data_IF_411531340885
#
_entry.id   IF_411531340885
#
_cell.length_a   1.000
_cell.length_b   1.000
_cell.length_c   1.000
_cell.angle_alpha   90.00
_cell.angle_beta   90.00
_cell.angle_gamma   90.00
#
_symmetry.space_group_name_H-M   'P 1'
#
loop_
_entity.id
_entity.type
_entity.pdbx_description
1 polymer ?
#
# COMPACT_ATOMS: atom_id res chain seq x y z
N UNK A 1 53.86 -10.52 -2.16
CA UNK A 1 52.08 -10.34 -2.91
C UNK A 1 51.57 -9.71 -2.45
N UNK A 2 51.77 -8.37 -2.40
CA UNK A 2 50.68 -7.00 -2.07
C UNK A 2 49.68 -7.55 -2.56
N UNK A 3 48.80 -8.04 -1.77
CA UNK A 3 47.07 -7.70 -1.81
C UNK A 3 46.73 -6.69 -2.32
N UNK A 4 46.15 -6.73 -3.60
CA UNK A 4 45.13 -5.47 -4.37
C UNK A 4 44.07 -5.63 -3.63
N UNK A 5 43.83 -3.82 -3.02
CA UNK A 5 42.67 -3.38 -2.58
C UNK A 5 41.03 -4.33 -2.92
N UNK A 6 40.28 -5.16 -2.86
CA UNK A 6 38.93 -5.47 -2.95
C UNK A 6 38.42 -3.67 -3.77
N UNK A 7 38.05 -3.75 -4.94
CA UNK A 7 37.37 -2.82 -5.40
C UNK A 7 36.03 -2.66 -4.45
N UNK A 8 35.45 -1.39 -3.91
CA UNK A 8 34.27 -1.35 -3.10
C UNK A 8 33.53 -2.13 -3.44
N UNK A 9 32.24 -2.80 -2.81
CA UNK A 9 31.32 -4.11 -3.23
C UNK A 9 30.00 -2.72 -3.62
N UNK A 10 30.03 -3.12 -4.85
CA UNK A 10 28.62 -2.69 -5.41
C UNK A 10 27.47 -2.41 -4.37
N UNK A 11 26.85 -1.36 -4.34
CA UNK A 11 25.76 -1.67 -3.48
C UNK A 11 24.71 -2.91 -3.61
N UNK A 12 24.42 -3.08 -5.06
CA UNK A 12 23.65 -4.18 -5.21
C UNK A 12 24.39 -5.71 -5.00
N UNK A 13 25.82 -5.48 -4.66
CA UNK A 13 26.52 -7.26 -4.50
C UNK A 13 25.98 -6.82 -2.50
N UNK A 14 26.20 -5.46 -2.21
CA UNK A 14 25.42 -5.76 -0.82
C UNK A 14 24.50 -5.99 -0.26
N UNK A 15 23.56 -5.60 -1.19
CA UNK A 15 21.87 -6.24 -1.31
C UNK A 15 22.09 -7.69 -1.57
N UNK A 16 22.19 -8.08 -2.81
CA UNK A 16 23.11 -9.51 -2.79
C UNK A 16 23.52 -9.98 -1.28
N UNK A 17 24.10 -10.07 -0.52
CA UNK A 17 24.40 -10.71 0.62
C UNK A 17 23.78 -10.23 1.75
N UNK A 18 23.27 -9.00 2.04
CA UNK A 18 22.39 -8.48 3.26
C UNK A 18 21.16 -9.07 3.04
N UNK A 19 20.27 -8.42 2.08
CA UNK A 19 18.89 -8.72 1.58
C UNK A 19 18.63 -9.81 1.40
N UNK A 20 19.12 -10.42 -0.12
CA UNK A 20 18.81 -11.63 -0.25
C UNK A 20 19.21 -12.65 0.43
N UNK A 21 20.56 -12.77 0.78
CA UNK A 21 21.32 -14.01 1.73
C UNK A 21 20.72 -14.20 2.91
N UNK A 22 20.84 -13.64 3.63
CA UNK A 22 20.24 -13.14 5.08
C UNK A 22 18.84 -12.65 5.50
N UNK A 23 18.64 -12.28 4.55
CA UNK A 23 16.91 -11.59 4.78
C UNK A 23 16.82 -10.17 5.67
N UNK A 24 17.59 -9.23 5.81
CA UNK A 24 18.21 -8.21 6.71
C UNK A 24 18.00 -7.22 5.65
N UNK A 25 17.13 -5.83 6.17
CA UNK A 25 16.44 -4.93 5.23
C UNK A 25 17.60 -4.03 5.36
N UNK A 26 17.68 -3.40 4.18
CA UNK A 26 18.18 -1.95 3.77
C UNK A 26 18.01 -0.98 4.92
N UNK A 27 18.90 -0.36 5.55
CA UNK A 27 18.63 1.10 6.04
C UNK A 27 19.00 2.29 5.52
N UNK A 28 18.32 3.42 5.66
CA UNK A 28 17.84 4.63 4.94
C UNK A 28 19.17 4.82 3.72
N UNK A 29 20.15 4.86 4.29
CA UNK A 29 21.52 5.01 3.76
C UNK A 29 21.40 4.62 2.66
N UNK A 30 21.78 3.53 2.58
CA UNK A 30 21.60 1.98 1.62
C UNK A 30 20.71 2.04 0.49
N UNK A 31 19.73 3.08 1.13
CA UNK A 31 18.34 2.87 0.34
C UNK A 31 18.42 3.95 -0.60
N UNK A 32 19.23 5.22 -0.13
CA UNK A 32 19.52 6.45 -0.80
C UNK A 32 20.33 6.07 -1.97
N UNK A 33 21.17 5.39 -1.72
CA UNK A 33 22.33 5.18 -2.75
C UNK A 33 21.75 4.07 -3.87
N UNK A 34 20.41 3.10 -3.44
CA UNK A 34 19.63 2.17 -4.54
C UNK A 34 18.93 3.41 -5.29
N UNK A 35 18.71 4.30 -4.41
CA UNK A 35 17.52 5.42 -5.23
C UNK A 35 18.47 6.41 -6.16
N UNK A 36 19.61 6.32 -6.15
CA UNK A 36 20.48 6.96 -6.97
C UNK A 36 21.00 6.67 -8.31
N UNK A 37 20.65 5.20 -8.22
CA UNK A 37 21.56 4.09 -9.33
C UNK A 37 20.91 4.63 -10.77
N UNK A 38 21.43 4.57 -11.94
CA UNK A 38 21.09 4.74 -12.97
C UNK A 38 19.89 3.59 -13.68
N UNK A 39 19.40 4.51 -14.38
CA UNK A 39 18.74 3.75 -15.45
C UNK A 39 18.81 2.11 -15.95
N UNK A 40 20.06 2.35 -16.44
CA UNK A 40 20.96 1.37 -16.84
C UNK A 40 21.10 0.19 -15.92
N UNK A 41 20.93 0.52 -14.61
CA UNK A 41 21.22 -0.74 -13.74
C UNK A 41 19.72 -1.12 -13.43
N UNK A 42 18.27 -0.28 -13.47
CA UNK A 42 17.44 -0.37 -13.38
C UNK A 42 16.78 -2.26 -13.38
N UNK A 43 17.26 -3.00 -14.57
CA UNK A 43 16.77 -4.45 -14.73
C UNK A 43 17.36 -5.02 -13.67
N UNK A 44 18.95 -5.09 -13.61
CA UNK A 44 19.51 -6.02 -12.64
C UNK A 44 18.93 -5.82 -10.99
N UNK A 45 18.28 -4.24 -10.93
CA UNK A 45 17.86 -4.13 -9.71
C UNK A 45 16.27 -4.54 -9.25
N UNK A 46 15.58 -4.51 -10.23
CA UNK A 46 14.50 -5.80 -9.94
C UNK A 46 14.49 -6.81 -10.50
N UNK A 47 15.60 -7.29 -11.16
CA UNK A 47 15.91 -8.96 -11.19
C UNK A 47 16.19 -8.73 -9.41
N UNK A 48 17.22 -8.48 -8.97
CA UNK A 48 17.37 -8.68 -7.25
C UNK A 48 16.32 -9.03 -6.77
N UNK A 49 15.60 -7.59 -6.83
CA UNK A 49 14.17 -7.33 -5.71
C UNK A 49 13.31 -8.48 -5.86
N UNK A 50 13.25 -9.02 -7.38
CA UNK A 50 12.17 -10.22 -7.14
C UNK A 50 12.76 -11.70 -6.87
N UNK A 51 14.25 -11.72 -6.77
CA UNK A 51 14.71 -12.84 -5.97
C UNK A 51 14.28 -12.71 -4.85
N UNK A 52 14.94 -11.58 -4.09
CA UNK A 52 14.32 -11.57 -2.37
C UNK A 52 13.35 -11.90 -2.59
N UNK A 53 11.76 -11.04 -3.00
CA UNK A 53 10.47 -11.90 -3.04
C UNK A 53 10.16 -13.25 -3.18
N UNK A 54 10.92 -13.62 -3.82
CA UNK A 54 10.73 -15.43 -4.08
C UNK A 54 11.17 -15.97 -3.29
N UNK A 55 12.58 -15.99 -2.84
CA UNK A 55 13.17 -16.30 -1.36
C UNK A 55 12.76 -16.53 0.10
N UNK A 56 11.97 -15.01 0.21
CA UNK A 56 11.53 -14.47 1.68
C UNK A 56 9.85 -14.68 1.73
N UNK A 57 8.98 -14.74 0.64
CA UNK A 57 7.86 -14.67 0.23
C UNK A 57 7.21 -15.48 -0.45
N UNK A 58 7.79 -16.03 -1.33
CA UNK A 58 7.22 -16.95 -2.26
C UNK A 58 6.84 -17.14 -3.71
N UNK A 59 6.41 -17.43 -4.20
CA UNK A 59 5.98 -17.46 -5.38
C UNK A 59 4.74 -16.91 -5.60
N UNK A 60 3.46 -16.52 -4.36
CA UNK A 60 2.31 -16.49 -4.21
C UNK A 60 1.78 -15.07 -4.57
N UNK A 61 0.75 -14.43 -4.81
CA UNK A 61 0.37 -13.33 -4.69
C UNK A 61 -1.35 -12.87 -4.05
N UNK A 62 -1.05 -11.89 -2.89
CA UNK A 62 -2.43 -11.57 -2.65
C UNK A 62 -2.93 -10.65 -3.53
N UNK A 63 -4.37 -11.12 -3.39
CA UNK A 63 -5.18 -9.69 -4.08
C UNK A 63 -6.64 -9.43 -3.12
N UNK A 64 -6.60 -8.18 -3.50
CA UNK A 64 -7.53 -7.60 -2.60
C UNK A 64 -8.74 -6.97 -3.13
N UNK A 65 -9.84 -6.71 -2.91
CA UNK A 65 -10.71 -5.67 -3.57
C UNK A 65 -11.15 -4.96 -2.16
N UNK A 66 -10.87 -3.33 -2.49
CA UNK A 66 -11.92 -2.06 -1.55
C UNK A 66 -13.02 -1.10 -2.32
N UNK A 67 -13.83 -1.02 -1.13
CA UNK A 67 -14.81 -0.45 -1.44
C UNK A 67 -15.24 0.65 -0.37
N UNK A 68 -15.57 1.90 -0.66
CA UNK A 68 -15.87 3.23 0.30
C UNK A 68 -17.53 3.15 0.76
N UNK A 69 -17.39 2.92 1.71
CA UNK A 69 -18.72 2.94 2.89
C UNK A 69 -19.45 4.51 3.10
N UNK A 70 -18.20 5.35 3.05
CA UNK A 70 -18.55 6.77 3.09
C UNK A 70 -17.40 7.69 2.09
N UNK A 71 -17.91 8.06 0.85
CA UNK A 71 -16.99 8.64 0.04
C UNK A 71 -17.55 10.31 0.25
N UNK A 72 -16.17 10.86 -0.08
CA UNK A 72 -16.37 12.43 -0.30
C UNK A 72 -16.38 13.13 1.06
N UNK A 73 -16.52 14.78 0.98
CA UNK A 73 -16.63 15.35 2.47
C UNK A 73 -15.39 14.93 3.43
N UNK A 74 -14.06 14.41 3.07
CA UNK A 74 -13.81 14.41 4.48
C UNK A 74 -13.20 15.54 5.52
N UNK A 75 -13.00 15.71 6.23
CA UNK A 75 -12.55 16.69 7.10
C UNK A 75 -11.20 17.46 6.88
N UNK A 76 -9.82 16.43 6.39
CA UNK A 76 -8.77 16.49 6.53
C UNK A 76 -8.60 16.84 4.94
N UNK A 77 -7.35 17.40 5.15
CA UNK A 77 -6.34 18.54 3.81
C UNK A 77 -5.69 17.68 3.41
N UNK A 78 -5.52 16.33 2.92
CA UNK A 78 -4.51 15.76 2.14
C UNK A 78 -4.91 16.02 0.77
N UNK A 79 -3.21 17.13 0.59
CA UNK A 79 -3.59 17.61 -0.73
C UNK A 79 -3.52 16.92 -2.10
N UNK A 80 -3.77 15.75 -2.12
CA UNK A 80 -3.69 14.75 -2.98
C UNK A 80 -5.00 14.29 -3.49
N UNK A 81 -5.85 14.39 -2.33
CA UNK A 81 -6.87 13.53 -1.88
C UNK A 81 -8.28 14.11 -2.63
N UNK A 82 -8.79 13.68 -3.82
CA UNK A 82 -10.38 14.02 -4.04
C UNK A 82 -11.29 14.00 -3.13
N UNK A 83 -11.03 13.31 -2.15
CA UNK A 83 -12.31 13.26 -1.05
C UNK A 83 -12.11 14.51 0.14
N UNK A 84 -11.65 14.95 0.06
CA UNK A 84 -10.69 16.16 1.06
C UNK A 84 -12.10 17.09 0.80
N UNK A 85 -12.89 17.26 1.73
CA UNK A 85 -13.75 18.23 1.16
C UNK A 85 -13.22 19.68 1.74
N UNK A 86 -12.37 20.34 1.95
CA UNK A 86 -11.25 21.39 2.08
C UNK A 86 -10.95 22.15 0.74
N UNK A 87 -10.88 20.48 -0.40
CA UNK A 87 -11.21 21.23 -1.52
C UNK A 87 -12.25 21.18 -2.69
N UNK A 88 -12.06 21.52 -4.26
CA UNK A 88 -13.03 21.58 -5.06
C UNK A 88 -13.07 20.19 -5.95
N UNK A 89 -12.65 19.79 -5.52
CA UNK A 89 -13.00 18.44 -6.61
C UNK A 89 -14.43 17.92 -6.72
N UNK A 90 -14.71 16.93 -7.32
CA UNK A 90 -15.64 16.95 -7.96
C UNK A 90 -16.46 16.16 -7.58
N UNK A 91 -15.78 15.31 -6.40
CA UNK A 91 -16.12 14.26 -5.68
C UNK A 91 -17.32 14.52 -4.88
N UNK A 92 -18.53 14.03 -5.21
CA UNK A 92 -19.63 13.98 -4.05
C UNK A 92 -19.77 13.04 -2.66
N UNK A 93 -19.84 13.64 -1.43
CA UNK A 93 -20.42 12.94 -0.41
C UNK A 93 -21.33 12.04 -0.44
N UNK A 94 -21.15 10.58 -0.65
CA UNK A 94 -21.70 9.48 -0.50
C UNK A 94 -21.84 8.34 0.42
N UNK A 95 -23.11 7.98 1.14
CA UNK A 95 -22.77 6.43 1.77
C UNK A 95 -23.32 5.01 1.07
N UNK A 96 -22.57 4.24 1.09
CA UNK A 96 -23.19 3.14 0.47
C UNK A 96 -23.53 2.35 1.29
N UNK A 97 -25.09 1.41 0.91
CA UNK A 97 -25.73 0.81 2.36
C UNK A 97 -25.16 -1.13 1.82
N UNK A 98 -26.08 -1.43 3.55
CA UNK A 98 -25.40 -2.64 3.62
C UNK A 98 -25.23 -4.11 2.66
N UNK A 99 -26.69 -3.97 2.23
CA UNK A 99 -26.83 -4.79 0.63
C UNK A 99 -25.66 -4.45 -0.44
N UNK A 100 -25.38 -2.81 -0.77
CA UNK A 100 -24.75 -2.99 -1.34
C UNK A 100 -22.70 -3.49 -0.95
N UNK A 101 -22.61 -3.07 0.15
CA UNK A 101 -21.66 -3.73 0.44
C UNK A 101 -21.79 -5.26 0.56
N UNK A 102 -22.36 -5.87 0.86
CA UNK A 102 -22.43 -7.49 0.88
C UNK A 102 -21.92 -7.82 -0.87
N UNK A 103 -22.92 -7.06 -1.43
CA UNK A 103 -22.74 -7.25 -2.95
C UNK A 103 -21.19 -7.31 -3.40
N UNK A 104 -21.03 -5.89 -3.20
CA UNK A 104 -19.31 -5.70 -3.47
C UNK A 104 -18.17 -6.75 -2.51
N UNK A 105 -18.27 -7.63 -1.55
CA UNK A 105 -18.18 -8.13 -1.39
C UNK A 105 -18.02 -9.48 -1.94
N UNK A 106 -19.30 -9.91 -2.39
CA UNK A 106 -19.26 -11.42 -2.96
C UNK A 106 -18.74 -11.08 -4.24
N UNK A 107 -18.64 -9.89 -5.17
CA UNK A 107 -18.13 -9.46 -6.44
C UNK A 107 -16.38 -9.68 -6.28
N UNK A 108 -16.06 -8.88 -5.38
CA UNK A 108 -14.68 -9.37 -4.47
C UNK A 108 -14.13 -10.83 -4.59
N UNK A 109 -14.69 -11.60 -3.46
CA UNK A 109 -14.36 -12.98 -3.25
C UNK A 109 -14.62 -13.89 -5.04
N UNK A 110 -15.02 -13.02 -5.43
CA UNK A 110 -15.45 -14.28 -6.66
C UNK A 110 -14.48 -13.66 -8.27
N UNK A 111 -12.91 -12.85 -7.56
CA UNK A 111 -11.76 -12.45 -8.66
C UNK A 111 -10.95 -13.82 -7.52
N UNK A 112 -10.90 -14.84 -6.44
CA UNK A 112 -10.37 -15.17 -6.07
C UNK A 112 -9.65 -14.46 -4.77
N UNK A 113 -10.21 -13.21 -4.50
CA UNK A 113 -9.20 -12.01 -3.44
C UNK A 113 -9.59 -12.65 -1.78
N UNK A 114 -8.99 -12.98 -1.01
CA UNK A 114 -8.17 -13.63 -0.20
C UNK A 114 -9.07 -12.09 1.16
N UNK A 115 -8.97 -11.06 0.49
CA UNK A 115 -9.15 -9.78 1.48
C UNK A 115 -10.15 -9.07 0.89
N UNK A 116 -10.91 -8.17 1.86
CA UNK A 116 -12.25 -7.21 1.52
C UNK A 116 -12.01 -6.26 2.71
N UNK A 117 -11.83 -4.72 1.82
CA UNK A 117 -11.54 -3.62 2.64
C UNK A 117 -12.49 -2.67 2.80
N UNK A 118 -12.99 -2.46 4.20
CA UNK A 118 -13.95 -0.62 4.41
C UNK A 118 -13.04 0.42 4.30
N UNK A 119 -13.64 1.02 3.40
CA UNK A 119 -12.87 2.33 3.43
C UNK A 119 -13.82 3.65 3.72
N UNK A 120 -13.77 4.50 4.82
CA UNK A 120 -14.16 5.23 5.19
C UNK A 120 -13.70 6.80 5.05
N UNK A 121 -14.05 7.68 4.12
CA UNK A 121 -13.44 8.96 4.06
C UNK A 121 -13.88 10.11 5.32
N UNK A 122 -12.95 9.69 6.51
CA UNK A 122 -13.28 10.70 7.54
C UNK A 122 -11.54 10.20 8.34
N UNK A 123 -11.72 11.71 9.73
CA UNK A 123 -10.32 11.67 9.74
C UNK A 123 -10.41 10.64 10.73
N UNK A 124 -11.35 9.61 11.56
CA UNK A 124 -11.35 8.48 12.71
C UNK A 124 -12.69 8.64 12.56
N UNK A 125 -12.87 7.01 12.78
CA UNK A 125 -14.61 6.87 13.25
C UNK A 125 -15.32 7.38 14.12
N UNK A 126 -17.02 7.71 14.14
CA UNK A 126 -17.64 8.03 15.23
C UNK A 126 -18.61 6.93 15.57
N UNK A 127 -19.15 6.80 16.35
CA UNK A 127 -20.06 5.91 16.89
C UNK A 127 -20.87 4.92 16.31
N UNK A 128 -21.32 6.12 15.12
CA UNK A 128 -22.41 5.56 14.06
C UNK A 128 -21.91 4.71 12.79
N UNK A 129 -20.67 5.09 12.55
CA UNK A 129 -19.75 4.57 11.63
C UNK A 129 -19.43 3.41 12.13
N UNK A 130 -19.01 3.07 12.99
CA UNK A 130 -18.48 1.52 13.62
C UNK A 130 -19.89 0.96 13.82
N UNK A 131 -20.97 1.54 14.61
CA UNK A 131 -22.05 0.67 14.22
C UNK A 131 -22.29 0.75 13.07
N UNK A 132 -22.26 1.22 11.96
CA UNK A 132 -22.68 0.95 10.73
C UNK A 132 -21.57 -0.34 9.88
N UNK A 133 -20.48 -0.64 10.43
CA UNK A 133 -18.89 -1.09 9.92
C UNK A 133 -19.31 -2.56 10.85
N UNK A 134 -19.93 -2.51 11.97
CA UNK A 134 -20.08 -3.85 12.45
C UNK A 134 -21.38 -4.22 11.69
N UNK A 135 -22.12 -3.96 11.53
CA UNK A 135 -23.87 -4.39 11.26
C UNK A 135 -22.75 -4.79 9.31
N UNK A 136 -22.03 -3.86 8.81
CA UNK A 136 -22.03 -4.61 7.58
C UNK A 136 -20.28 -5.68 7.90
N UNK A 137 -19.78 -5.99 8.61
CA UNK A 137 -18.89 -6.90 8.96
C UNK A 137 -19.74 -8.50 8.75
N UNK A 138 -21.11 -8.30 9.96
CA UNK A 138 -21.73 -9.40 10.12
C UNK A 138 -22.79 -9.35 9.02
N UNK A 139 -23.11 -8.93 8.34
CA UNK A 139 -23.47 -9.08 6.95
C UNK A 139 -22.77 -9.80 6.06
N UNK A 140 -21.67 -9.48 5.83
CA UNK A 140 -20.94 -10.25 4.78
C UNK A 140 -20.09 -11.36 4.74
N UNK A 141 -20.36 -11.60 6.54
CA UNK A 141 -19.45 -13.07 6.96
C UNK A 141 -20.65 -13.85 7.22
N UNK A 142 -21.93 -13.41 7.41
CA UNK A 142 -23.08 -14.10 7.14
C UNK A 142 -23.62 -14.56 5.05
N UNK A 143 -22.51 -14.49 4.32
CA UNK A 143 -23.08 -14.61 2.78
C UNK A 143 -21.73 -15.11 2.30
N UNK A 144 -20.24 -14.55 2.60
CA UNK A 144 -18.94 -14.71 2.08
C UNK A 144 -17.93 -15.32 2.98
N UNK A 145 -17.00 -16.24 2.92
CA UNK A 145 -15.89 -16.33 3.34
C UNK A 145 -14.96 -15.79 2.85
N UNK A 146 -14.09 -14.50 3.56
CA UNK A 146 -13.26 -13.31 2.60
C UNK A 146 -12.85 -12.81 4.27
N UNK A 147 -11.82 -12.40 4.39
CA UNK A 147 -11.09 -11.91 5.21
C UNK A 147 -11.65 -9.93 5.54
N UNK A 148 -11.70 -9.39 6.34
CA UNK A 148 -12.22 -8.35 6.43
C UNK A 148 -10.67 -7.16 7.22
N UNK A 149 -10.81 -5.83 5.84
CA UNK A 149 -9.96 -5.45 6.89
C UNK A 149 -10.63 -4.00 6.62
N UNK A 150 -10.42 -3.04 7.02
CA UNK A 150 -10.67 -1.60 7.69
C UNK A 150 -9.58 -0.56 7.06
N UNK A 151 -10.22 0.47 6.66
CA UNK A 151 -9.73 1.89 6.84
C UNK A 151 -10.49 3.15 7.28
N UNK A 152 -10.46 3.40 8.21
CA UNK A 152 -11.36 4.72 8.80
C UNK A 152 -10.95 5.60 9.46
N UNK A 153 -9.66 5.81 8.66
CA UNK A 153 -8.79 6.54 9.82
C UNK A 153 -7.70 7.16 10.93
N UNK A 154 -7.42 7.70 11.84
CA UNK A 154 -6.88 7.54 13.33
C UNK A 154 -8.28 7.29 13.89
N UNK A 155 -7.63 6.14 14.96
CA UNK A 155 -8.03 5.19 15.68
C UNK A 155 -7.92 5.77 17.15
N UNK A 156 -8.40 5.75 18.66
CA UNK A 156 -8.58 5.54 19.66
C UNK A 156 -8.02 4.46 19.90
N UNK A 157 -7.48 3.95 21.19
CA UNK A 157 -7.46 2.73 21.57
C UNK A 157 -9.05 1.95 21.74
N UNK A 158 -10.08 1.95 22.48
CA UNK A 158 -11.19 1.39 22.44
C UNK A 158 -12.12 1.55 21.19
N UNK A 159 -11.59 1.99 20.20
CA UNK A 159 -11.81 1.59 18.63
C UNK A 159 -11.42 0.83 17.89
N UNK A 160 -9.58 0.84 18.51
CA UNK A 160 -9.02 -0.56 18.32
C UNK A 160 -9.64 -2.35 18.60
N UNK A 161 -9.43 -2.24 19.98
CA UNK A 161 -10.34 -3.22 20.98
C UNK A 161 -11.59 -3.41 20.61
N UNK A 162 -13.02 -2.55 19.58
CA UNK A 162 -14.06 -2.51 18.93
C UNK A 162 -13.84 -2.92 17.99
N UNK A 163 -12.80 -2.84 16.73
CA UNK A 163 -12.70 -3.56 15.69
C UNK A 163 -11.92 -4.80 15.54
N UNK A 164 -10.91 -5.21 16.96
CA UNK A 164 -10.67 -6.56 17.32
C UNK A 164 -11.79 -7.72 17.57
N UNK A 165 -13.00 -7.15 18.46
CA UNK A 165 -13.96 -7.65 18.70
C UNK A 165 -14.89 -7.95 17.40
N UNK A 166 -14.93 -6.92 16.92
CA UNK A 166 -15.68 -7.17 15.26
C UNK A 166 -15.08 -8.12 14.37
N UNK A 167 -13.62 -8.59 14.82
CA UNK A 167 -13.22 -9.73 13.63
C UNK A 167 -12.20 -9.33 12.64
N UNK A 168 -12.22 -7.78 12.90
CA UNK A 168 -11.30 -7.09 11.98
C UNK A 168 -9.96 -8.02 11.59
N UNK A 169 -9.58 -8.40 10.52
CA UNK A 169 -8.07 -9.02 10.22
C UNK A 169 -6.95 -8.41 10.16
N UNK A 170 -7.48 -7.40 9.17
CA UNK A 170 -6.26 -6.10 9.24
C UNK A 170 -7.06 -4.50 9.02
N UNK A 171 -5.93 -3.66 9.77
CA UNK A 171 -6.05 -2.23 9.44
C UNK A 171 -5.07 -1.33 8.49
N UNK A 172 -6.26 -1.31 7.77
CA UNK A 172 -4.93 0.24 6.74
C UNK A 172 -4.73 1.39 7.23
N UNK A 173 -3.69 1.74 7.35
CA UNK A 173 -3.23 3.37 7.61
C UNK A 173 -1.77 4.09 8.11
N UNK A 174 -1.78 4.32 6.24
CA UNK A 174 -1.01 4.83 5.72
C UNK A 174 0.05 5.74 6.33
N UNK A 175 1.53 5.77 6.13
CA UNK A 175 2.14 7.19 6.26
C UNK A 175 2.39 8.43 5.75
N UNK A 176 1.43 8.03 4.47
CA UNK A 176 1.54 8.70 3.10
C UNK A 176 2.82 9.25 2.55
N UNK A 177 3.51 9.91 3.37
CA UNK A 177 4.54 10.33 3.18
C UNK A 177 6.45 10.13 3.82
N UNK A 178 7.00 10.40 3.83
CA UNK A 178 8.28 10.70 4.84
C UNK A 178 8.15 11.62 5.95
N UNK A 179 8.17 11.49 6.70
CA UNK A 179 8.29 12.27 7.96
C UNK A 179 8.64 13.81 8.05
N UNK A 180 9.65 13.51 6.89
CA UNK A 180 10.60 14.72 6.46
C UNK A 180 9.71 16.06 5.33
N UNK A 181 8.65 15.23 4.60
CA UNK A 181 7.72 15.44 3.74
C UNK A 181 6.63 15.99 4.02
N UNK A 182 5.67 15.53 5.28
CA UNK A 182 4.39 15.25 5.64
C UNK A 182 3.97 16.67 5.88
N UNK A 183 4.47 17.50 6.47
CA UNK A 183 3.79 18.99 6.42
C UNK A 183 3.52 19.50 5.12
N UNK A 184 4.14 19.01 3.66
CA UNK A 184 3.61 19.54 2.70
C UNK A 184 2.70 18.76 2.05
N UNK A 185 2.30 17.39 2.41
CA UNK A 185 1.43 16.78 1.79
C UNK A 185 -0.42 16.59 2.64
N UNK A 186 -0.18 17.35 4.44
CA UNK A 186 -1.11 17.56 5.14
C UNK A 186 -1.06 18.08 5.78
N UNK A 187 -1.97 19.38 6.46
CA UNK A 187 -1.79 19.79 7.69
C UNK A 187 -3.06 19.88 8.83
N UNK A 188 -3.77 19.06 8.74
CA UNK A 188 -4.94 18.70 9.45
C UNK A 188 -4.78 17.94 10.34
N UNK A 189 -3.22 16.89 10.82
CA UNK A 189 -2.97 16.06 10.96
C UNK A 189 -1.42 15.75 11.30
N UNK A 190 -0.55 15.51 11.93
CA UNK A 190 0.57 15.43 12.28
C UNK A 190 1.31 13.89 11.86
N UNK A 191 1.74 13.52 11.71
CA UNK A 191 2.75 12.42 11.03
C UNK A 191 3.16 11.27 12.63
N UNK A 192 3.07 12.39 13.65
CA UNK A 192 2.61 11.17 15.03
C UNK A 192 1.57 10.68 15.50
N UNK A 193 0.45 11.33 14.71
CA UNK A 193 -0.94 11.24 15.51
C UNK A 193 -1.11 9.54 14.24
N UNK A 194 -0.94 9.48 13.05
CA UNK A 194 -0.76 8.30 12.07
C UNK A 194 -0.11 7.16 12.82
N UNK A 195 1.60 7.62 13.00
CA UNK A 195 2.54 6.52 13.87
C UNK A 195 1.35 5.95 15.03
N UNK A 196 0.91 6.77 16.11
CA UNK A 196 0.22 6.07 17.15
C UNK A 196 -0.52 5.56 16.77
N UNK A 197 -1.23 5.48 15.76
CA UNK A 197 -2.73 4.62 15.11
C UNK A 197 -2.27 3.03 14.63
N UNK A 198 -0.51 3.37 13.74
CA UNK A 198 -0.22 2.24 13.62
C UNK A 198 0.04 1.37 15.21
N UNK A 199 1.06 2.30 15.86
CA UNK A 199 1.50 1.22 17.08
C UNK A 199 0.13 0.63 17.90
N UNK A 200 -0.66 1.54 17.79
CA UNK A 200 -1.78 0.54 18.58
C UNK A 200 -3.06 -0.82 17.86
N UNK A 201 -2.58 -0.49 16.49
CA UNK A 201 -3.17 -2.18 15.94
C UNK A 201 -1.98 -2.82 16.02
N UNK A 202 -0.66 -2.07 15.97
CA UNK A 202 0.43 -3.66 16.39
C UNK A 202 0.38 -4.05 17.14
N UNK A 203 -0.29 -3.44 18.71
CA UNK A 203 -0.37 -4.31 19.95
C UNK A 203 -1.79 -5.01 20.55
N UNK A 204 -1.91 -5.26 18.95
CA UNK A 204 -3.66 -5.71 18.57
C UNK A 204 -3.30 -7.52 18.02
N UNK A 205 -3.98 -8.23 17.60
CA UNK A 205 -3.77 -9.31 17.03
C UNK A 205 -4.11 -9.28 15.45
N UNK A 206 -4.74 -8.05 15.44
CA UNK A 206 -4.81 -7.23 13.86
C UNK A 206 -3.86 -7.40 13.09
N UNK A 207 -3.43 -7.57 11.65
CA UNK A 207 -2.36 -7.06 10.38
C UNK A 207 -2.85 -5.52 10.60
N UNK A 208 -1.10 -5.35 10.74
CA UNK A 208 -1.01 -4.09 10.19
C UNK A 208 -0.61 -3.93 8.86
N UNK A 209 -1.43 -2.89 7.95
CA UNK A 209 -1.50 -2.53 6.41
C UNK A 209 -1.15 -0.90 6.86
N UNK A 210 0.05 -0.79 6.39
CA UNK A 210 0.67 0.81 6.58
C UNK A 210 1.45 1.07 5.47
N UNK A 211 0.99 1.90 4.54
CA UNK A 211 2.00 2.32 2.80
C UNK A 211 2.44 3.62 2.77
N UNK A 212 1.98 4.14 1.41
CA UNK A 212 2.78 5.87 1.47
C UNK A 212 2.41 5.62 -0.32
N UNK A 213 2.04 7.13 -0.34
CA UNK A 213 2.20 7.46 -1.91
C UNK A 213 3.53 8.05 -2.40
N UNK A 214 3.94 7.79 -3.78
CA UNK A 214 5.01 8.57 -3.93
C UNK A 214 4.83 8.91 -5.43
N UNK A 215 5.10 10.06 -6.26
CA UNK A 215 4.65 11.02 -7.20
C UNK A 215 4.56 12.70 -6.61
N UNK A 216 4.54 12.60 -5.25
CA UNK A 216 4.10 13.89 -4.56
C UNK A 216 4.95 15.08 -4.96
N UNK A 217 6.21 14.90 -5.50
CA UNK A 217 7.21 15.72 -5.70
C UNK A 217 8.24 15.65 -4.25
N UNK A 218 8.17 15.00 -3.94
CA UNK A 218 9.24 13.75 -2.60
C UNK A 218 10.73 13.72 -3.68
N UNK A 219 11.92 14.06 -2.26
CA UNK A 219 13.02 13.51 -3.50
C UNK A 219 13.17 12.18 -3.36
N UNK A 220 13.73 11.75 -3.76
CA UNK A 220 14.57 9.97 -4.17
C UNK A 220 14.78 9.74 -2.34
N UNK A 221 15.04 10.77 -1.84
CA UNK A 221 16.03 10.53 0.09
C UNK A 221 14.42 10.30 0.56
N UNK A 222 13.66 11.28 0.71
CA UNK A 222 12.21 11.10 0.92
C UNK A 222 11.74 9.99 0.95
N UNK A 223 11.60 9.46 -0.12
CA UNK A 223 11.15 7.70 -0.24
C UNK A 223 12.01 6.94 0.00
N UNK A 224 13.35 7.62 0.62
CA UNK A 224 14.05 6.18 1.04
C UNK A 224 13.93 6.18 2.58
N UNK A 225 13.70 7.60 3.33
CA UNK A 225 13.39 7.66 4.27
C UNK A 225 11.67 6.94 4.87
N UNK A 226 10.79 6.99 3.84
CA UNK A 226 9.70 6.52 3.82
C UNK A 226 9.77 5.12 4.19
N UNK A 227 10.38 4.24 3.21
CA UNK A 227 10.73 3.03 3.23
C UNK A 227 11.38 2.62 4.61
N UNK A 228 12.54 2.95 5.21
CA UNK A 228 12.70 2.99 6.33
C UNK A 228 11.83 3.04 7.57
N UNK A 229 11.34 4.29 7.69
CA UNK A 229 10.22 4.28 8.80
C UNK A 229 9.04 3.05 8.73
N UNK A 230 8.48 2.71 7.64
CA UNK A 230 7.60 1.95 7.68
C UNK A 230 8.31 0.14 7.63
N UNK A 231 9.68 0.22 7.20
CA UNK A 231 10.62 -0.80 7.85
C UNK A 231 10.42 -1.03 9.46
N UNK A 232 10.26 0.05 9.88
CA UNK A 232 10.53 0.46 11.32
C UNK A 232 9.18 -0.15 12.25
N UNK A 233 7.86 0.22 11.71
CA UNK A 233 6.63 -0.54 11.98
C UNK A 233 6.43 -1.58 11.45
N UNK A 234 7.13 -2.31 11.12
CA UNK A 234 6.93 -4.01 10.25
C UNK A 234 6.00 -3.95 10.55
N UNK A 235 5.44 -3.64 9.29
CA UNK A 235 3.74 -3.75 8.72
C UNK A 235 3.62 -5.44 8.03
N UNK A 236 2.68 -6.40 8.31
CA UNK A 236 2.84 -7.11 7.76
C UNK A 236 2.19 -6.92 5.82
N UNK A 237 1.57 -5.40 5.60
CA UNK A 237 1.38 -5.49 4.47
C UNK A 237 2.04 -3.92 4.28
N UNK A 238 2.66 -3.28 3.26
CA UNK A 238 2.82 -2.15 2.55
C UNK A 238 2.03 -1.49 1.49
N UNK A 239 1.14 -1.09 1.03
CA UNK A 239 0.33 -0.86 -0.16
C UNK A 239 1.10 0.78 -0.59
N UNK A 240 1.52 0.12 -1.65
CA UNK A 240 2.47 1.72 -2.76
C UNK A 240 1.64 1.92 -3.45
N UNK A 241 0.73 3.10 -3.46
CA UNK A 241 0.22 4.06 -4.31
C UNK A 241 1.17 4.98 -4.98
N UNK A 242 0.74 5.25 -5.94
CA UNK A 242 1.42 6.17 -6.50
C UNK A 242 0.27 7.38 -7.52
N UNK A 243 1.08 9.17 -7.06
CA UNK A 243 0.01 10.07 -7.60
C UNK A 243 -0.40 9.75 -8.57
N UNK A 244 -2.23 10.23 -8.53
CA UNK A 244 -3.79 10.44 -9.55
C UNK A 244 -3.63 11.76 -9.59
N UNK A 245 -3.06 12.62 -9.93
CA UNK A 245 -3.46 14.43 -9.92
C UNK A 245 -4.73 14.37 -10.15
N UNK A 246 -5.57 15.04 -9.10
CA UNK A 246 -7.22 15.26 -9.57
C UNK A 246 -7.48 16.63 -9.60
N UNK A 247 -8.62 16.90 -10.73
CA UNK A 247 -9.04 17.82 -10.24
C UNK A 247 -9.58 18.80 -8.93
N UNK A 248 -9.27 19.95 -9.46
CA UNK A 248 -9.50 21.11 -7.77
C UNK A 248 -8.69 20.26 -6.48
N UNK A 249 -7.82 19.48 -6.15
CA UNK A 249 -6.67 18.92 -5.69
C UNK A 249 -5.73 19.96 -5.47
N UNK A 250 -5.07 20.19 -4.26
CA UNK A 250 -3.62 21.24 -4.81
C UNK A 250 -2.62 20.57 -5.26
N UNK A 251 -2.63 19.26 -5.31
CA UNK A 251 -1.80 18.33 -6.22
C UNK A 251 -2.37 18.24 -7.35
N UNK A 252 -3.39 18.63 -8.44
CA UNK A 252 -4.00 18.05 -9.04
C UNK A 252 -3.75 18.57 -10.62
N UNK A 253 -2.91 19.47 -10.36
CA UNK A 253 -1.54 19.61 -11.95
C UNK A 253 -0.02 19.01 -12.16
N UNK A 254 0.38 18.36 -10.60
CA UNK A 254 1.19 18.13 -10.83
C UNK A 254 1.74 16.67 -11.72
N UNK A 255 2.81 16.58 -12.11
CA UNK A 255 3.15 15.72 -13.29
C UNK A 255 3.04 14.24 -12.88
N UNK A 256 2.84 13.15 -14.12
CA UNK A 256 3.11 11.63 -13.39
C UNK A 256 4.40 11.81 -12.91
N UNK A 257 4.86 10.57 -12.11
CA UNK A 257 5.78 10.43 -11.75
C UNK A 257 6.48 9.08 -13.27
N UNK A 258 7.70 9.68 -13.45
CA UNK A 258 8.33 8.79 -14.23
C UNK A 258 8.55 7.06 -13.86
N UNK A 259 8.25 6.34 -15.00
CA UNK A 259 8.09 5.06 -14.40
C UNK A 259 9.14 4.70 -14.05
N UNK A 260 10.36 5.11 -14.30
CA UNK A 260 11.49 4.15 -14.24
C UNK A 260 12.29 4.35 -12.66
N UNK A 261 11.84 5.73 -12.10
CA UNK A 261 11.87 6.12 -10.80
C UNK A 261 10.81 5.50 -9.97
N UNK A 262 9.47 5.17 -10.30
CA UNK A 262 8.63 4.40 -9.86
C UNK A 262 9.02 2.79 -9.69
N UNK A 263 9.73 2.80 -10.25
CA UNK A 263 10.16 0.80 -10.61
C UNK A 263 11.37 0.67 -9.37
N UNK A 264 12.07 1.21 -9.80
CA UNK A 264 13.14 2.04 -8.58
C UNK A 264 12.64 1.79 -6.88
N UNK A 265 11.67 2.69 -6.82
CA UNK A 265 11.41 2.96 -5.46
C UNK A 265 10.46 1.32 -4.99
N UNK A 266 9.82 0.74 -6.14
CA UNK A 266 9.62 -0.81 -5.55
C UNK A 266 10.18 -1.46 -5.44
N UNK A 267 11.55 -1.33 -5.85
CA UNK A 267 12.45 -2.09 -5.84
C UNK A 267 13.20 -2.03 -4.18
N UNK A 268 13.63 -0.58 -4.13
CA UNK A 268 13.98 -0.13 -2.71
C UNK A 268 13.16 -0.65 -1.63
N UNK A 269 11.63 -0.30 -1.58
CA UNK A 269 10.76 -1.06 -0.44
C UNK A 269 10.80 -2.18 -0.36
N UNK A 270 10.89 -3.22 -1.40
CA UNK A 270 11.39 -4.55 -1.49
C UNK A 270 12.79 -5.11 -0.86
N UNK A 271 13.87 -4.25 -1.28
CA UNK A 271 15.00 -4.32 -0.25
C UNK A 271 15.06 -4.27 1.30
N UNK A 272 14.17 -2.98 1.12
CA UNK A 272 14.30 -2.52 2.85
C UNK A 272 13.29 -3.50 3.49
N UNK A 273 12.27 -4.35 3.07
CA UNK A 273 11.38 -4.87 4.08
C UNK A 273 10.90 -6.52 2.49
N UNK A 274 12.29 -7.23 3.31
CA UNK A 274 11.99 -8.27 2.52
C UNK A 274 10.99 -9.50 2.30
N UNK A 275 10.39 -9.34 3.76
CA UNK A 275 9.53 -10.25 4.05
C UNK A 275 8.01 -9.83 3.74
N UNK A 276 7.73 -8.45 4.07
CA UNK A 276 6.44 -7.88 4.10
C UNK A 276 5.86 -7.99 2.64
N UNK A 277 4.48 -7.79 3.11
CA UNK A 277 3.71 -8.06 1.18
C UNK A 277 3.83 -6.94 0.64
N UNK A 278 4.10 -6.60 -0.69
CA UNK A 278 3.74 -5.12 -1.20
C UNK A 278 3.00 -5.13 -2.15
N UNK A 279 1.95 -4.65 -2.27
CA UNK A 279 0.65 -3.81 -2.72
C UNK A 279 0.90 -3.06 -3.64
N UNK A 280 0.73 -3.25 -5.02
CA UNK A 280 -0.02 -2.10 -6.23
C UNK A 280 -1.10 -1.55 -5.08
N UNK A 281 -1.60 -0.78 -5.01
CA UNK A 281 -2.62 0.46 -4.74
C UNK A 281 -2.75 1.53 -5.91
N UNK A 282 -3.40 2.56 -5.77
CA UNK A 282 -4.12 3.19 -6.54
C UNK A 282 -3.00 4.27 -7.61
N UNK A 283 -3.03 4.31 -8.54
CA UNK A 283 -2.27 4.96 -9.64
C UNK A 283 -0.95 4.52 -10.70
N UNK A 284 -1.26 2.94 -10.18
CA UNK A 284 -0.10 1.78 -11.11
C UNK A 284 -0.79 2.35 -12.45
N UNK A 285 -1.57 2.40 -12.92
CA UNK A 285 -1.97 2.42 -14.60
C UNK A 285 -1.56 3.54 -15.17
N UNK A 286 -1.73 4.81 -14.55
CA UNK A 286 -1.82 6.19 -14.95
C UNK A 286 0.26 6.11 -15.19
N UNK A 287 1.18 5.79 -13.78
CA UNK A 287 2.24 5.98 -13.53
C UNK A 287 2.80 4.96 -14.33
N UNK A 288 2.59 3.69 -14.57
CA UNK A 288 3.42 2.43 -14.81
C UNK A 288 2.81 1.70 -16.20
N UNK A 289 1.83 2.04 -16.69
CA UNK A 289 1.15 1.33 -17.68
C UNK A 289 1.17 0.01 -17.46
N UNK A 290 1.13 -0.65 -18.62
CA UNK A 290 0.65 -2.11 -18.56
C UNK A 290 2.20 -2.84 -18.77
N UNK A 291 3.17 -2.24 -19.34
CA UNK A 291 4.75 -2.93 -19.01
C UNK A 291 5.55 -2.62 -17.67
N UNK A 292 5.21 -1.23 -17.22
CA UNK A 292 5.86 -0.97 -15.80
C UNK A 292 5.26 -1.76 -14.68
N UNK A 293 3.59 -2.05 -14.70
CA UNK A 293 3.27 -2.89 -13.95
C UNK A 293 3.54 -4.51 -14.21
N UNK A 294 3.93 -5.12 -15.03
CA UNK A 294 4.78 -6.28 -15.11
C UNK A 294 5.97 -6.56 -14.78
N UNK A 295 6.71 -4.77 -15.00
CA UNK A 295 8.29 -5.38 -14.45
C UNK A 295 8.68 -4.96 -12.94
N UNK A 296 7.01 -4.09 -12.22
CA UNK A 296 7.40 -4.19 -11.01
C UNK A 296 6.61 -5.34 -10.30
N UNK A 297 5.70 -6.39 -10.30
CA UNK A 297 5.61 -7.10 -10.34
C UNK A 297 6.65 -8.71 -10.15
N UNK A 298 7.50 -8.46 -11.18
CA UNK A 298 8.85 -9.33 -11.48
C UNK A 298 10.09 -8.29 -10.94
N UNK A 299 9.48 -7.32 -9.98
CA UNK A 299 10.23 -6.29 -9.30
C UNK A 299 10.33 -6.10 -8.22
N UNK A 300 9.66 -6.94 -7.27
CA UNK A 300 9.50 -6.98 -5.47
C UNK A 300 7.91 -7.07 -5.16
N UNK A 301 6.79 -6.59 -6.36
CA UNK A 301 5.39 -6.78 -5.82
C UNK A 301 5.02 -7.99 -5.91
N UNK A 302 3.79 -8.15 -4.90
CA UNK A 302 3.28 -9.73 -4.49
C UNK A 302 1.97 -9.24 -3.74
N UNK A 303 1.10 -8.50 -4.41
CA UNK A 303 -0.10 -7.99 -3.75
C UNK A 303 -0.64 -7.16 -4.92
N UNK A 304 -2.10 -7.23 -5.21
CA UNK A 304 -2.46 -6.25 -6.44
C UNK A 304 -4.02 -6.02 -5.23
N UNK A 305 -4.64 -4.44 -5.33
CA UNK A 305 -5.90 -4.36 -5.55
C UNK A 305 -6.51 -4.66 -7.02
N UNK A 306 -7.57 -5.25 -6.60
CA UNK A 306 -8.24 -5.73 -8.00
C UNK A 306 -9.50 -4.53 -8.36
N UNK A 307 -9.76 -4.52 -9.42
CA UNK A 307 -11.12 -3.37 -9.22
C UNK A 307 -10.69 -2.29 -9.66
N UNK A 308 -12.08 -1.24 -9.24
CA UNK A 308 -11.62 -0.01 -9.43
C UNK A 308 -11.22 0.66 -7.58
N UNK A 309 -10.44 1.46 -7.53
CA UNK A 309 -9.73 2.44 -6.37
C UNK A 309 -10.87 3.01 -5.51
N UNK A 310 -11.47 3.71 -4.62
CA UNK A 310 -12.40 4.49 -3.99
C UNK A 310 -13.03 5.57 -5.16
N UNK A 311 -12.08 6.73 -5.71
CA UNK A 311 -12.31 7.26 -6.61
C UNK A 311 -12.01 7.48 -7.54
N UNK A 312 -10.89 6.45 -7.90
CA UNK A 312 -10.40 6.59 -9.35
C UNK A 312 -10.88 5.12 -10.19
N UNK A 313 -10.14 5.19 -11.33
CA UNK A 313 -11.06 3.49 -12.12
C UNK A 313 -9.67 2.96 -11.88
N UNK A 314 -10.02 2.12 -11.28
CA UNK A 314 -8.61 0.38 -11.84
C UNK A 314 -8.47 -0.21 -12.83
N UNK A 315 -7.70 -0.95 -12.86
CA UNK A 315 -7.99 -2.02 -14.34
C UNK A 315 -9.06 -3.21 -14.32
N UNK A 316 -9.57 -3.70 -15.05
CA UNK A 316 -10.60 -4.87 -15.08
C UNK A 316 -9.89 -5.64 -14.76
N UNK A 317 -10.47 -6.17 -12.98
CA UNK A 317 -9.99 -7.68 -12.44
C UNK A 317 -9.80 -8.76 -13.41
N UNK A 318 -10.46 -9.22 -14.73
CA UNK A 318 -9.89 -9.51 -15.14
C UNK A 318 -8.72 -10.23 -16.01
N UNK A 319 -8.18 -8.79 -16.15
CA UNK A 319 -7.11 -8.49 -17.23
C UNK A 319 -5.83 -8.39 -15.84
N UNK A 320 -6.02 -7.99 -14.98
CA UNK A 320 -4.98 -8.30 -13.50
C UNK A 320 -5.20 -9.62 -13.24
N UNK A 321 -5.71 -10.18 -13.02
CA UNK A 321 -6.15 -11.92 -13.28
C UNK A 321 -5.21 -12.80 -14.31
N UNK A 322 -5.52 -12.03 -15.66
CA UNK A 322 -4.62 -12.73 -16.71
C UNK A 322 -3.47 -12.19 -16.50
N UNK A 323 -2.96 -11.42 -15.92
CA UNK A 323 -1.68 -11.03 -15.88
C UNK A 323 -0.81 -11.69 -14.99
N UNK A 324 -1.64 -12.14 -13.86
CA UNK A 324 -0.74 -12.89 -12.57
C UNK A 324 -0.34 -14.23 -13.60
N UNK A 325 -1.76 -14.74 -14.01
CA UNK A 325 -1.54 -15.72 -14.44
C UNK A 325 -0.45 -16.34 -15.81
N UNK A 326 -0.20 -15.12 -16.73
CA UNK A 326 0.82 -15.13 -18.19
C UNK A 326 2.16 -15.12 -16.40
N UNK A 327 2.41 -14.41 -15.94
CA UNK A 327 3.60 -14.17 -14.77
C UNK A 327 3.44 -15.47 -14.06
N UNK A 328 3.07 -16.48 -13.90
CA UNK A 328 3.13 -17.65 -13.26
C UNK A 328 3.30 -17.73 -11.93
N UNK A 329 2.53 -16.19 -11.15
CA UNK A 329 2.03 -15.93 -9.95
C UNK A 329 0.52 -15.82 -9.71
N UNK A 330 0.75 -17.71 -8.85
CA UNK A 330 -0.27 -17.93 -7.94
C UNK A 330 -1.22 -17.32 -7.04
N UNK A 331 -2.69 -17.32 -6.83
CA UNK A 331 -3.04 -16.12 -5.99
C UNK A 331 -3.56 -17.12 -4.85
N UNK A 332 -2.82 -16.47 -3.81
CA UNK A 332 -2.51 -16.99 -2.61
C UNK A 332 -4.65 -17.54 -1.49
N UNK A 333 -4.20 -18.72 -1.44
CA UNK A 333 -5.69 -18.98 -1.10
C UNK A 333 -5.75 -18.38 0.29
N UNK A 334 -6.76 -18.18 0.70
CA UNK A 334 -7.15 -17.87 1.59
C UNK A 334 -7.18 -18.15 3.43
N UNK A 335 -6.12 -17.50 3.96
CA UNK A 335 -5.76 -18.19 5.27
C UNK A 335 -6.05 -16.96 6.44
N UNK A 336 -6.89 -17.97 7.47
CA UNK A 336 -7.47 -17.36 8.14
C UNK A 336 -6.20 -17.26 9.46
N UNK A 337 -5.38 -16.62 9.41
CA UNK A 337 -4.50 -16.24 10.40
C UNK A 337 -4.87 -14.77 11.17
N UNK A 338 -5.08 -15.10 12.75
CA UNK A 338 -5.73 -14.25 13.60
C UNK A 338 -4.30 -14.30 14.00
#
# INVERSE_FOLDING_TARGET
>A
MTQTPSSPSSILDVARAQVLEEGLGFGEQQLVEIMRLPDSVLPELLELAHQVRLKWCGPEVEVEGIVSLKTGGCPEDCHFCSQSGQFTSPVRAVWLDIPELVRAAKETAATGASEFCIVAAVRGPDERLLAQVKAGIEAIQAEVDINIACSLGMLTRDQVDQLVEMGVHRYNHNLEAARSYFPHVVTTHSFEERWQTCEMVRETGMELCCGGLVGMGESPEQRAELAAQLAELKPHEVPLNFLNPRPGTPFGDMPIMDSADALRTVAAFRLAMPRTILRYAGGRELTLGELGTREGLLGGINAVIVGNYLTTLGRDADEDLALLSDLQMPIKELSKTL
#
